data_IF_592347463865
#
_entry.id   IF_592347463865
#
_cell.length_a   1.000
_cell.length_b   1.000
_cell.length_c   1.000
_cell.angle_alpha   90.00
_cell.angle_beta   90.00
_cell.angle_gamma   90.00
#
_symmetry.space_group_name_H-M   'P 1'
#
loop_
_entity.id
_entity.type
_entity.pdbx_description
1 polymer ?
#
# COMPACT_ATOMS: atom_id res chain seq x y z
N UNK A 1 -2.10 -11.39 -14.48
CA UNK A 1 -0.85 -10.83 -14.30
C UNK A 1 -0.22 -9.98 -13.32
N UNK A 2 0.77 -10.14 -12.76
CA UNK A 2 1.20 -9.54 -11.37
C UNK A 2 2.20 -8.58 -11.89
N UNK A 3 3.36 -8.94 -13.01
CA UNK A 3 3.96 -8.05 -13.72
C UNK A 3 3.40 -6.66 -14.39
N UNK A 4 1.86 -7.11 -14.92
CA UNK A 4 0.98 -5.59 -15.38
C UNK A 4 0.49 -5.05 -14.05
N UNK A 5 0.37 -5.47 -12.81
CA UNK A 5 -0.16 -4.79 -12.01
C UNK A 5 1.25 -4.21 -11.33
N UNK A 6 1.83 -4.41 -11.14
CA UNK A 6 3.20 -3.77 -10.40
C UNK A 6 3.47 -2.68 -11.63
N UNK A 7 3.31 -2.85 -12.96
CA UNK A 7 3.52 -1.49 -13.92
C UNK A 7 2.49 -0.60 -13.96
N UNK A 8 1.65 -1.08 -13.47
CA UNK A 8 0.55 -0.21 -13.32
C UNK A 8 0.38 0.29 -12.11
N UNK A 9 1.40 0.24 -11.20
CA UNK A 9 1.12 0.74 -9.41
C UNK A 9 2.66 2.02 -9.86
N UNK A 10 3.11 1.81 -10.61
CA UNK A 10 4.12 2.48 -10.87
C UNK A 10 3.96 3.92 -12.06
N UNK A 11 2.65 4.29 -12.54
CA UNK A 11 2.11 5.17 -13.61
C UNK A 11 1.71 6.20 -12.55
N UNK A 12 1.96 7.43 -12.41
CA UNK A 12 0.94 8.37 -11.76
C UNK A 12 -0.25 8.54 -12.28
N UNK A 13 -1.55 8.88 -10.78
CA UNK A 13 -2.95 8.65 -11.17
C UNK A 13 -2.99 10.02 -11.56
N UNK A 14 -3.29 10.18 -13.10
CA UNK A 14 -3.44 11.11 -13.88
C UNK A 14 -4.67 12.12 -13.89
N UNK A 15 -6.18 11.34 -13.10
CA UNK A 15 -7.27 12.32 -12.24
C UNK A 15 -6.89 12.83 -11.09
N UNK A 16 -6.08 12.50 -10.43
CA UNK A 16 -5.78 12.95 -9.29
C UNK A 16 -4.54 14.56 -9.41
N UNK A 17 -3.65 14.06 -10.41
CA UNK A 17 -2.61 15.34 -10.69
C UNK A 17 -4.09 16.73 -11.09
N UNK A 18 -4.64 15.77 -12.21
CA UNK A 18 -6.04 16.64 -13.06
C UNK A 18 -6.87 18.14 -11.98
N UNK A 19 -6.73 17.16 -10.65
CA UNK A 19 -7.33 17.68 -9.21
C UNK A 19 -6.39 18.29 -8.85
N UNK A 20 -5.34 18.16 -8.38
CA UNK A 20 -4.26 19.45 -7.78
C UNK A 20 -4.06 20.48 -8.90
N UNK A 21 -4.24 20.08 -9.95
CA UNK A 21 -3.60 21.21 -10.91
C UNK A 21 -5.04 22.13 -10.80
N UNK A 22 -6.58 21.65 -10.78
CA UNK A 22 -7.98 22.16 -10.47
C UNK A 22 -7.83 22.64 -9.27
N UNK A 23 -7.63 22.05 -8.27
CA UNK A 23 -7.48 23.32 -6.52
C UNK A 23 -6.44 24.05 -7.11
N UNK A 24 -4.96 24.25 -7.38
CA UNK A 24 -4.09 25.01 -7.73
C UNK A 24 -4.85 26.50 -8.24
N UNK A 25 -5.25 26.23 -9.78
CA UNK A 25 -5.81 27.11 -10.50
C UNK A 25 -7.03 27.80 -9.89
N UNK A 26 -7.92 27.07 -9.46
CA UNK A 26 -9.19 27.92 -8.28
C UNK A 26 -8.55 28.46 -7.45
N UNK A 27 -7.52 28.07 -6.68
CA UNK A 27 -7.15 29.14 -5.88
C UNK A 27 -6.46 30.51 -6.22
N UNK A 28 -5.68 30.16 -7.66
CA UNK A 28 -4.88 31.95 -7.74
C UNK A 28 -6.23 32.62 -8.29
N UNK A 29 -7.06 32.04 -9.33
CA UNK A 29 -8.49 32.70 -9.61
C UNK A 29 -9.36 33.29 -8.89
N UNK A 30 -8.99 32.88 -7.48
CA UNK A 30 -9.84 33.46 -6.36
C UNK A 30 -8.88 34.50 -5.57
N UNK A 31 -7.63 34.52 -5.75
CA UNK A 31 -6.84 35.27 -5.59
C UNK A 31 -6.84 36.40 -6.30
N UNK A 32 -6.67 36.32 -7.61
CA UNK A 32 -7.00 37.21 -8.38
C UNK A 32 -8.06 38.33 -8.54
N UNK A 33 -9.52 37.44 -8.24
CA UNK A 33 -10.62 38.18 -7.94
C UNK A 33 -11.01 38.86 -6.94
N UNK A 34 -10.24 38.70 -5.53
CA UNK A 34 -10.47 39.24 -4.47
C UNK A 34 -9.63 40.54 -4.60
N UNK A 35 -8.50 40.41 -5.28
CA UNK A 35 -7.58 41.48 -5.84
C UNK A 35 -8.31 42.71 -6.41
N UNK A 36 -9.22 42.06 -7.35
CA UNK A 36 -9.83 43.39 -8.04
C UNK A 36 -10.97 44.00 -7.82
N UNK A 37 -11.60 43.45 -6.01
CA UNK A 37 -12.81 43.68 -5.57
C UNK A 37 -12.39 44.57 -4.36
N UNK A 38 -11.19 44.54 -4.00
CA UNK A 38 -10.87 45.29 -2.77
C UNK A 38 -10.35 46.76 -2.71
N UNK A 39 -11.35 47.53 -2.70
CA UNK A 39 -10.75 49.20 -2.77
C UNK A 39 -9.98 49.40 -1.69
N UNK A 40 -8.74 49.70 -2.12
CA UNK A 40 -7.38 49.92 -0.82
C UNK A 40 -7.83 51.62 -0.34
N UNK A 41 -8.27 52.59 -0.83
CA UNK A 41 -8.96 53.58 -0.53
C UNK A 41 -10.29 53.42 0.55
N UNK A 42 -9.53 53.66 1.74
CA UNK A 42 -10.55 54.22 2.82
C UNK A 42 -10.08 53.39 4.09
N UNK A 43 -9.13 53.76 4.90
CA UNK A 43 -9.32 53.42 6.90
C UNK A 43 -9.44 54.41 7.38
N UNK A 44 -10.15 55.04 7.57
CA UNK A 44 -10.36 55.99 8.66
C UNK A 44 -11.25 55.75 9.55
N UNK A 45 -11.74 54.52 10.16
CA UNK A 45 -12.63 54.46 12.09
C UNK A 45 -12.10 53.34 12.97
N UNK A 46 -12.58 53.29 14.31
CA UNK A 46 -11.75 52.62 15.25
C UNK A 46 -12.99 51.43 14.73
N UNK A 47 -14.58 50.91 13.74
CA UNK A 47 -15.58 49.94 13.79
C UNK A 47 -14.06 49.39 12.65
N UNK A 48 -13.05 49.77 12.05
CA UNK A 48 -12.35 48.97 10.78
C UNK A 48 -11.20 48.26 11.79
N UNK A 49 -10.53 48.55 12.58
CA UNK A 49 -9.49 47.98 13.66
C UNK A 49 -10.38 46.59 13.81
N UNK A 50 -11.34 46.04 14.33
CA UNK A 50 -11.68 44.88 14.47
C UNK A 50 -12.35 44.16 13.20
N UNK A 51 -12.73 44.71 11.94
CA UNK A 51 -12.89 43.85 10.99
C UNK A 51 -11.62 43.80 10.17
N UNK A 52 -10.61 44.24 10.38
CA UNK A 52 -8.94 43.95 9.73
C UNK A 52 -8.97 42.85 10.99
N UNK A 53 -8.74 43.14 12.00
CA UNK A 53 -8.26 41.79 12.66
C UNK A 53 -9.33 40.47 12.36
N UNK A 54 -10.97 40.15 11.92
CA UNK A 54 -11.19 39.60 11.42
C UNK A 54 -10.80 38.83 10.07
N UNK A 55 -10.73 39.67 9.02
CA UNK A 55 -10.25 39.72 7.78
C UNK A 55 -8.63 38.95 8.29
N UNK A 56 -7.80 39.34 8.56
CA UNK A 56 -6.77 38.93 9.38
C UNK A 56 -7.23 37.25 9.04
N UNK A 57 -7.74 36.67 10.42
CA UNK A 57 -8.01 35.57 11.08
C UNK A 57 -8.57 34.51 9.98
N UNK A 58 -9.38 35.16 8.84
CA UNK A 58 -10.14 34.10 7.86
C UNK A 58 -9.03 33.92 7.01
N UNK A 59 -8.40 35.30 6.76
CA UNK A 59 -7.61 34.34 5.47
C UNK A 59 -6.80 33.60 5.89
N UNK A 60 -6.11 33.87 7.27
CA UNK A 60 -5.10 32.82 7.99
C UNK A 60 -5.37 31.52 7.67
N UNK A 61 -6.88 31.06 8.47
CA UNK A 61 -7.64 30.33 8.26
C UNK A 61 -7.58 29.14 6.86
N UNK A 62 -8.28 30.50 6.15
CA UNK A 62 -8.38 30.09 4.67
C UNK A 62 -7.15 29.00 4.21
N UNK A 63 -6.16 30.06 4.10
CA UNK A 63 -4.76 29.67 3.86
C UNK A 63 -4.20 28.47 4.53
N UNK A 64 -4.75 27.94 5.91
CA UNK A 64 -4.05 27.01 6.59
C UNK A 64 -4.79 25.67 5.63
N UNK A 65 -6.33 25.65 5.48
CA UNK A 65 -7.46 25.01 5.35
C UNK A 65 -6.73 24.72 3.88
N UNK A 66 -6.53 25.54 3.35
CA UNK A 66 -6.12 25.24 1.49
C UNK A 66 -4.43 24.11 1.84
N UNK A 67 -3.68 24.80 2.07
CA UNK A 67 -2.50 23.89 2.56
C UNK A 67 -2.70 22.68 2.70
N UNK A 68 -3.13 22.45 4.12
CA UNK A 68 -3.78 20.93 4.51
C UNK A 68 -4.35 19.88 3.32
N UNK A 69 -5.40 20.62 2.80
CA UNK A 69 -6.00 20.37 1.43
C UNK A 69 -5.44 19.93 0.82
N UNK A 70 -4.38 20.83 0.24
CA UNK A 70 -3.24 20.43 -0.86
C UNK A 70 -2.44 19.13 -0.57
N UNK A 71 -2.37 19.05 0.89
CA UNK A 71 -0.95 18.69 0.95
C UNK A 71 -1.50 16.91 1.30
N UNK A 72 -2.99 16.89 1.66
CA UNK A 72 -3.77 16.14 1.72
C UNK A 72 -3.95 15.23 0.49
N UNK A 73 -4.10 15.79 -0.74
CA UNK A 73 -4.73 15.55 -2.09
C UNK A 73 -2.99 15.04 -2.46
N UNK A 74 -2.14 15.44 -2.09
CA UNK A 74 -0.72 14.84 -2.51
C UNK A 74 -0.28 13.85 -1.86
N UNK A 75 -0.72 13.56 -0.65
CA UNK A 75 -0.70 12.09 -0.19
C UNK A 75 -1.72 11.26 -0.17
N UNK A 76 -2.65 11.58 -1.15
CA UNK A 76 -4.02 10.66 -1.61
C UNK A 76 -3.16 9.62 -2.40
N UNK A 77 -2.40 10.04 -3.24
CA UNK A 77 -1.54 9.22 -4.03
C UNK A 77 -1.56 7.97 -3.51
N UNK A 78 -0.08 8.14 -2.37
CA UNK A 78 0.28 7.11 -1.89
C UNK A 78 -0.56 6.19 -0.92
N UNK A 79 -1.64 6.70 -0.22
CA UNK A 79 -2.68 6.07 0.59
C UNK A 79 -3.42 4.67 -0.75
N UNK A 80 -3.64 5.41 -2.01
CA UNK A 80 -4.44 4.91 -3.02
C UNK A 80 -3.76 3.60 -3.53
N UNK A 81 -2.08 3.74 -3.78
CA UNK A 81 -1.48 2.54 -4.68
C UNK A 81 -0.76 1.89 -2.84
N UNK A 82 -0.51 2.13 -2.20
CA UNK A 82 -0.64 1.27 -1.21
C UNK A 82 -1.71 0.29 -0.58
N UNK A 83 -2.60 1.03 -0.89
CA UNK A 83 -3.71 0.05 -0.62
C UNK A 83 -4.47 -1.10 -1.60
N UNK A 84 -3.86 -0.49 -2.60
CA UNK A 84 -3.74 -1.83 -4.13
C UNK A 84 -2.66 -2.90 -3.91
N UNK A 85 -1.45 -2.24 -3.25
CA UNK A 85 -0.50 -3.15 -3.14
C UNK A 85 -0.60 -4.33 -1.96
N UNK A 86 -1.36 -3.77 -1.21
CA UNK A 86 -1.54 -4.64 0.05
C UNK A 86 -2.52 -5.40 -0.46
N UNK A 87 -3.70 -5.56 -1.18
CA UNK A 87 -4.69 -6.47 -1.77
C UNK A 87 -4.01 -7.38 -1.96
N UNK A 88 -2.68 -7.18 -3.00
CA UNK A 88 -2.14 -8.18 -3.98
C UNK A 88 -0.77 -8.90 -2.95
N UNK A 89 -0.38 -8.29 -1.76
CA UNK A 89 0.14 -9.08 -0.82
C UNK A 89 -0.78 -9.68 0.00
N UNK A 90 -1.91 -9.68 0.24
CA UNK A 90 -2.73 -10.43 0.67
C UNK A 90 -2.77 -11.55 0.16
N UNK A 91 -3.03 -11.73 -0.71
CA UNK A 91 -3.60 -12.82 -2.11
C UNK A 91 -2.10 -13.76 -1.69
N UNK A 92 -1.00 -12.92 -2.04
CA UNK A 92 0.55 -13.81 -1.89
C UNK A 92 0.47 -14.13 -0.44
N UNK A 93 0.27 -14.25 0.54
CA UNK A 93 0.43 -14.31 2.41
C UNK A 93 -0.92 -15.83 2.14
N UNK A 94 -2.06 -15.63 1.06
CA UNK A 94 -2.47 -16.76 1.34
C UNK A 94 -2.45 -17.77 0.34
N UNK A 95 -2.02 -17.22 -0.66
CA UNK A 95 -1.46 -19.13 -0.93
C UNK A 95 -0.46 -19.47 -0.06
N UNK A 96 0.77 -18.60 0.57
CA UNK A 96 1.52 -19.28 1.33
C UNK A 96 1.25 -20.05 2.16
N UNK A 97 0.24 -20.02 3.07
CA UNK A 97 -0.86 -20.67 3.83
C UNK A 97 -1.23 -21.57 3.15
N UNK A 98 -1.89 -21.49 1.79
CA UNK A 98 -2.54 -22.74 1.27
C UNK A 98 -0.95 -23.76 1.08
N UNK A 99 0.11 -23.55 0.29
CA UNK A 99 1.23 -24.51 0.35
C UNK A 99 1.38 -25.25 2.16
N UNK A 100 1.43 -24.10 3.03
CA UNK A 100 2.04 -24.91 4.25
C UNK A 100 0.88 -26.02 4.60
N UNK A 101 -1.00 -25.57 4.78
CA UNK A 101 -1.47 -26.37 4.59
C UNK A 101 -1.58 -27.89 3.87
N UNK A 102 -1.24 -27.80 2.76
CA UNK A 102 -0.73 -29.15 2.16
C UNK A 102 0.64 -29.08 2.84
N UNK A 103 1.20 -29.22 3.05
CA UNK A 103 2.62 -29.72 3.73
C UNK A 103 2.31 -30.37 4.85
N UNK A 104 1.46 -30.37 5.39
CA UNK A 104 0.75 -30.86 7.04
C UNK A 104 1.04 -32.20 7.51
N UNK A 105 0.80 -32.92 6.34
CA UNK A 105 1.23 -34.62 6.15
C UNK A 105 2.41 -34.67 5.25
N UNK A 106 3.17 -34.03 5.15
CA UNK A 106 4.16 -34.73 4.43
C UNK A 106 5.76 -34.06 5.48
N UNK A 107 5.60 -34.72 6.57
CA UNK A 107 6.38 -35.07 7.13
C UNK A 107 7.49 -35.97 6.91
N UNK A 108 9.25 -35.99 6.72
CA UNK A 108 10.08 -36.53 6.73
C UNK A 108 9.84 -37.51 8.22
N UNK A 109 9.64 -37.32 9.06
CA UNK A 109 9.50 -38.28 9.88
C UNK A 109 8.80 -39.11 10.17
N UNK A 110 8.14 -39.22 9.32
CA UNK A 110 6.81 -40.50 8.69
C UNK A 110 7.50 -41.51 7.79
N UNK A 111 8.68 -41.32 7.64
CA UNK A 111 9.23 -42.05 6.83
C UNK A 111 10.37 -42.92 7.67
N UNK A 112 10.34 -42.75 9.25
CA UNK A 112 11.52 -43.25 10.10
C UNK A 112 10.58 -44.51 10.42
N UNK A 113 11.77 -45.58 10.41
CA UNK A 113 11.13 -47.36 10.71
C UNK A 113 10.27 -47.33 12.03
N UNK A 114 10.51 -46.34 12.86
CA UNK A 114 9.74 -45.84 14.44
C UNK A 114 8.06 -45.52 14.52
N UNK A 115 8.03 -45.05 12.85
CA UNK A 115 6.54 -44.28 12.83
C UNK A 115 5.43 -45.70 12.71
N UNK A 116 4.71 -45.65 13.66
CA UNK A 116 3.45 -46.03 13.32
C UNK A 116 2.70 -45.53 13.53
N UNK A 117 1.83 -45.67 12.03
CA UNK A 117 0.72 -44.81 11.60
C UNK A 117 -0.74 -45.63 12.67
N UNK A 118 -2.10 -45.21 13.06
CA UNK A 118 -3.27 -45.36 13.66
C UNK A 118 -4.24 -45.82 12.89
N UNK A 119 -4.95 -45.93 12.80
CA UNK A 119 -6.57 -45.72 12.15
C UNK A 119 -7.04 -44.55 11.69
N UNK A 120 -6.63 -44.09 11.67
CA UNK A 120 -6.94 -42.23 11.49
C UNK A 120 -6.10 -41.64 11.05
N UNK A 121 -4.70 -42.01 10.59
CA UNK A 121 -3.62 -41.41 9.96
C UNK A 121 -3.95 -41.22 8.52
N UNK A 122 -4.04 -40.10 8.07
CA UNK A 122 -3.92 -39.47 6.58
C UNK A 122 -2.87 -40.30 5.80
N UNK A 123 -3.10 -40.67 4.61
CA UNK A 123 -2.99 -41.34 3.49
C UNK A 123 -1.24 -40.09 3.20
N UNK A 124 -0.05 -40.62 3.15
CA UNK A 124 1.48 -40.45 3.09
C UNK A 124 2.02 -41.13 1.99
N UNK A 125 2.69 -39.83 1.65
CA UNK A 125 4.20 -40.25 0.84
C UNK A 125 4.96 -41.43 1.32
N UNK A 126 5.08 -42.10 1.12
CA UNK A 126 6.38 -43.95 1.33
C UNK A 126 7.25 -43.51 0.83
N UNK A 127 7.31 -42.87 -0.53
CA UNK A 127 8.74 -42.90 -0.84
C UNK A 127 9.64 -41.55 -0.53
N UNK A 128 10.83 -42.00 0.20
CA UNK A 128 11.36 -40.72 0.65
C UNK A 128 12.11 -39.81 -0.74
N UNK A 129 12.04 -40.11 -2.00
CA UNK A 129 12.63 -39.41 -3.15
C UNK A 129 11.49 -38.68 -3.68
N UNK A 130 10.37 -39.42 -3.82
CA UNK A 130 9.19 -38.23 -4.01
C UNK A 130 8.95 -37.52 -2.98
N UNK A 131 8.82 -38.00 -1.60
CA UNK A 131 8.55 -36.85 -0.98
C UNK A 131 9.69 -35.68 -0.37
N UNK A 132 10.92 -36.04 -1.00
CA UNK A 132 11.41 -34.56 -1.42
C UNK A 132 11.39 -33.74 -1.74
N UNK A 133 11.32 -34.11 -3.71
CA UNK A 133 10.91 -33.41 -4.74
C UNK A 133 9.76 -32.89 -4.34
N UNK A 134 8.47 -33.11 -3.50
CA UNK A 134 7.35 -32.57 -3.32
C UNK A 134 7.57 -31.35 -2.14
N UNK A 135 8.53 -31.66 -1.58
CA UNK A 135 8.68 -30.35 -0.46
C UNK A 135 9.86 -29.67 -1.27
N UNK A 136 10.61 -29.81 -1.89
CA UNK A 136 11.42 -28.76 -2.94
C UNK A 136 10.61 -28.50 -3.40
N UNK A 137 9.60 -29.09 -4.14
CA UNK A 137 8.22 -27.70 -4.73
C UNK A 137 7.95 -26.99 -4.48
N UNK A 138 7.40 -27.46 -3.06
CA UNK A 138 6.80 -26.24 -1.67
C UNK A 138 7.54 -25.22 -1.99
N UNK A 139 8.83 -25.49 -1.22
CA UNK A 139 9.91 -24.25 -1.37
C UNK A 139 10.37 -23.07 -2.32
N UNK A 140 10.44 -24.31 -3.72
CA UNK A 140 10.42 -23.26 -4.66
C UNK A 140 9.57 -22.76 -4.85
N UNK A 141 8.22 -22.79 -4.76
CA UNK A 141 6.97 -22.56 -5.06
C UNK A 141 6.58 -21.16 -3.65
N UNK A 142 7.42 -21.15 -2.65
CA UNK A 142 7.11 -20.42 -1.76
C UNK A 142 8.25 -19.60 -2.05
N UNK A 143 9.73 -19.64 -2.32
CA UNK A 143 10.41 -18.62 -2.93
C UNK A 143 9.69 -17.94 -3.96
N UNK A 144 9.42 -18.61 -4.99
CA UNK A 144 8.86 -17.54 -5.95
C UNK A 144 7.99 -16.80 -5.46
N UNK A 145 6.95 -16.82 -4.62
CA UNK A 145 5.88 -16.07 -4.23
C UNK A 145 6.81 -14.71 -3.60
N UNK A 146 7.64 -15.30 -2.37
CA UNK A 146 8.13 -14.02 -1.75
C UNK A 146 8.98 -13.01 -3.13
N UNK A 147 9.81 -13.66 -3.89
CA UNK A 147 10.43 -12.74 -4.90
C UNK A 147 8.87 -11.69 -5.55
N UNK A 148 7.92 -12.49 -5.77
CA UNK A 148 6.48 -11.75 -6.36
C UNK A 148 6.49 -10.94 -5.34
N UNK A 149 6.33 -11.15 -4.51
CA UNK A 149 6.21 -9.83 -3.54
C UNK A 149 7.20 -8.64 -3.32
N UNK A 150 8.65 -8.80 -3.58
CA UNK A 150 9.58 -7.80 -3.84
C UNK A 150 9.28 -6.90 -4.90
N UNK A 151 8.84 -7.72 -6.23
CA UNK A 151 8.75 -6.98 -7.49
C UNK A 151 7.25 -5.40 -6.65
N UNK A 152 6.23 -5.82 -5.79
CA UNK A 152 5.68 -4.54 -5.46
C UNK A 152 6.34 -3.49 -4.64
N UNK A 153 7.33 -3.55 -4.04
CA UNK A 153 8.27 -3.12 -3.15
C UNK A 153 9.64 -2.21 -3.94
N UNK A 154 9.46 -3.02 -5.21
CA UNK A 154 10.18 -2.11 -6.66
C UNK A 154 9.33 -1.03 -7.09
N UNK A 155 8.07 -1.57 -7.23
CA UNK A 155 7.32 -0.03 -8.30
C UNK A 155 6.85 0.77 -7.36
N UNK A 156 6.35 0.57 -5.77
CA UNK A 156 6.19 1.66 -4.91
C UNK A 156 6.98 2.03 -3.81
N UNK A 157 7.75 3.16 -3.89
CA UNK A 157 8.78 3.56 -2.94
C UNK A 157 7.81 4.31 -1.42
N UNK A 158 7.43 3.28 -0.84
CA UNK A 158 6.33 3.76 0.65
C UNK A 158 6.98 2.41 1.45
N UNK A 159 7.31 3.00 2.64
CA UNK A 159 8.33 2.25 3.76
C UNK A 159 6.84 1.41 4.19
N UNK A 160 5.76 1.37 4.42
CA UNK A 160 4.96 0.45 4.72
C UNK A 160 4.76 -0.49 3.81
N UNK A 161 4.58 -0.50 2.37
CA UNK A 161 4.81 -1.22 1.58
C UNK A 161 6.12 -2.50 1.67
N UNK A 162 7.52 -1.72 1.78
CA UNK A 162 8.69 -2.45 2.47
C UNK A 162 8.15 -3.43 3.26
N UNK A 163 8.09 -2.79 4.80
CA UNK A 163 7.63 -3.95 5.72
C UNK A 163 6.98 -5.46 5.24
N UNK A 164 5.44 -4.78 5.14
CA UNK A 164 4.63 -5.53 4.27
C UNK A 164 5.07 -6.68 3.44
N UNK A 165 6.04 -6.10 2.63
CA UNK A 165 6.60 -7.40 1.29
C UNK A 165 7.73 -8.09 2.65
N UNK A 166 8.63 -7.39 3.05
CA UNK A 166 9.27 -8.18 3.98
C UNK A 166 8.55 -9.26 4.65
N UNK A 167 7.74 -9.12 5.25
CA UNK A 167 6.50 -9.72 6.28
C UNK A 167 6.36 -11.27 5.36
N UNK A 168 6.00 -10.69 4.26
CA UNK A 168 5.51 -11.84 2.98
C UNK A 168 6.51 -12.74 2.92
N UNK A 169 8.37 -12.49 2.51
CA UNK A 169 9.35 -12.89 2.45
C UNK A 169 10.38 -13.57 3.59
N UNK A 170 9.68 -13.04 4.70
CA UNK A 170 10.38 -14.00 5.98
C UNK A 170 9.29 -15.48 6.25
N UNK A 171 7.50 -14.88 6.09
CA UNK A 171 6.82 -15.98 6.16
C UNK A 171 7.15 -17.01 5.26
N UNK A 172 7.49 -17.03 3.64
CA UNK A 172 7.75 -18.02 2.79
C UNK A 172 8.99 -18.72 3.43
N UNK A 173 9.81 -17.77 4.09
CA UNK A 173 11.77 -18.40 4.20
C UNK A 173 11.45 -18.95 5.42
N UNK A 174 10.89 -18.95 6.36
CA UNK A 174 10.66 -20.15 7.43
C UNK A 174 9.34 -20.86 7.62
N UNK A 175 8.97 -21.47 6.50
CA UNK A 175 8.04 -22.70 6.32
C UNK A 175 9.06 -23.29 5.46
#
# INVERSE_FOLDING_TARGET
DLAKAAKVLEAPIWWLRGLIVAAFVTGVLVFLFVGTILPIDRISGTHDALQSVQGIEASINTVILAVLGLLALIRTEERIKRKRVFRQLHGLRSLIHVIDMHQLTKDPAALSADFKPTAHSPARITNAADLARYLDYCSEMLSITGKIAALFAQSVNDDVVIDGVNDIENLASNL
#
